data_IF_933060336345
#
_entry.id   IF_933060336345
#
_cell.length_a   1.000
_cell.length_b   1.000
_cell.length_c   1.000
_cell.angle_alpha   90.00
_cell.angle_beta   90.00
_cell.angle_gamma   90.00
#
_symmetry.space_group_name_H-M   'P 1'
#
loop_
_entity.id
_entity.type
_entity.pdbx_description
1 polymer ?
#
# COMPACT_ATOMS: atom_id res chain seq x y z
N UNK A 1 -41.71 -56.57 -9.21
CA UNK A 1 -41.50 -55.25 -9.31
C UNK A 1 -42.24 -54.31 -8.25
N UNK A 2 -40.75 -54.03 -7.74
CA UNK A 2 -40.47 -52.71 -7.03
C UNK A 2 -39.62 -52.13 -7.22
N UNK A 3 -39.39 -50.51 -7.51
CA UNK A 3 -38.45 -49.57 -7.83
C UNK A 3 -37.49 -49.45 -6.70
N UNK A 4 -36.10 -49.87 -6.48
CA UNK A 4 -35.13 -49.49 -5.92
C UNK A 4 -34.85 -48.16 -6.01
N UNK A 5 -34.35 -47.00 -5.21
CA UNK A 5 -34.74 -45.28 -5.30
C UNK A 5 -33.16 -45.34 -4.78
N UNK A 6 -31.33 -45.40 -5.39
CA UNK A 6 -30.90 -44.94 -5.45
C UNK A 6 -30.92 -43.09 -4.70
N UNK A 7 -31.01 -42.32 -3.76
CA UNK A 7 -30.50 -41.26 -3.39
C UNK A 7 -29.10 -40.87 -3.01
N UNK A 8 -28.61 -40.42 -4.40
CA UNK A 8 -27.54 -40.18 -4.82
C UNK A 8 -26.87 -38.45 -3.68
N UNK A 9 -26.32 -38.26 -2.85
CA UNK A 9 -26.08 -37.40 -1.71
C UNK A 9 -25.16 -36.83 -2.44
N UNK A 10 -24.83 -36.22 -3.51
CA UNK A 10 -24.01 -35.36 -4.00
C UNK A 10 -23.31 -34.25 -3.17
N UNK A 11 -22.27 -34.33 -2.32
CA UNK A 11 -21.63 -33.72 -1.11
C UNK A 11 -20.95 -32.71 -2.09
N UNK A 12 -21.52 -31.91 -2.68
CA UNK A 12 -20.22 -30.41 -3.67
C UNK A 12 -19.39 -29.86 -2.14
N UNK A 13 -18.20 -30.60 -2.21
CA UNK A 13 -17.81 -29.93 -1.32
C UNK A 13 -17.22 -28.80 -1.79
N UNK A 14 -17.36 -27.49 -0.83
CA UNK A 14 -17.45 -26.24 -1.04
C UNK A 14 -15.61 -25.91 -0.81
N UNK A 15 -14.73 -26.27 -1.33
CA UNK A 15 -13.38 -26.16 -1.77
C UNK A 15 -13.19 -24.44 -1.09
N UNK A 16 -13.51 -23.71 0.29
CA UNK A 16 -13.07 -22.74 0.42
C UNK A 16 -11.53 -22.81 -0.02
N UNK A 17 -10.86 -21.84 -0.69
CA UNK A 17 -9.95 -21.20 -1.24
C UNK A 17 -9.14 -20.35 -0.08
N UNK A 18 -8.69 -20.82 1.07
CA UNK A 18 -7.92 -19.91 1.82
C UNK A 18 -7.21 -19.14 1.41
N UNK A 19 -7.88 -17.67 0.82
CA UNK A 19 -6.65 -16.89 0.65
C UNK A 19 -6.16 -16.50 2.17
N UNK A 20 -4.88 -16.82 2.13
CA UNK A 20 -4.31 -16.25 2.95
C UNK A 20 -3.72 -15.00 2.96
N UNK A 21 -3.68 -14.26 3.27
CA UNK A 21 -2.83 -12.53 3.68
C UNK A 21 -1.59 -12.75 3.01
N UNK A 22 -1.33 -12.82 2.08
CA UNK A 22 0.27 -13.28 1.30
C UNK A 22 1.06 -11.84 1.24
N UNK A 23 0.54 -10.71 1.34
CA UNK A 23 0.89 -9.28 2.02
C UNK A 23 0.68 -9.00 3.32
N UNK A 24 1.74 -8.33 3.81
CA UNK A 24 1.86 -7.56 4.87
C UNK A 24 1.86 -6.45 4.51
N UNK A 25 1.57 -4.92 5.81
CA UNK A 25 2.01 -4.17 5.54
C UNK A 25 2.14 -3.42 6.86
N UNK A 26 3.00 -2.90 7.11
CA UNK A 26 3.73 -2.42 8.37
C UNK A 26 3.82 -1.15 8.38
N UNK A 27 3.24 -0.37 9.87
CA UNK A 27 4.06 0.98 10.07
C UNK A 27 3.18 2.25 9.02
N UNK A 28 2.08 1.94 8.41
CA UNK A 28 1.28 2.85 8.23
C UNK A 28 1.20 4.25 8.54
N UNK A 29 1.39 5.46 7.89
CA UNK A 29 0.89 6.52 8.07
C UNK A 29 0.85 7.70 6.85
N UNK A 30 0.08 8.37 7.10
CA UNK A 30 0.13 9.61 6.10
C UNK A 30 0.57 11.22 6.67
N UNK A 31 1.40 11.91 6.07
CA UNK A 31 1.64 13.25 6.37
C UNK A 31 0.44 13.91 6.73
N UNK A 32 0.44 14.43 7.77
CA UNK A 32 -0.92 15.54 8.17
C UNK A 32 0.05 16.68 7.28
N UNK A 33 -1.61 17.89 7.00
CA UNK A 33 -1.81 18.90 5.77
C UNK A 33 -2.26 19.91 6.46
N UNK A 34 -1.67 21.18 6.14
CA UNK A 34 -2.16 22.23 6.36
C UNK A 34 -3.60 22.61 5.89
N UNK A 35 -4.18 23.47 6.14
CA UNK A 35 -5.53 23.59 5.54
C UNK A 35 -5.23 24.41 4.01
N UNK A 36 -6.28 23.76 3.27
CA UNK A 36 -6.03 24.20 1.79
C UNK A 36 -4.69 23.09 1.13
N UNK A 37 -3.67 22.45 1.91
CA UNK A 37 -2.73 22.05 0.76
C UNK A 37 -3.51 20.87 0.13
N UNK A 38 -3.23 20.91 -1.35
CA UNK A 38 -3.96 19.80 -2.15
C UNK A 38 -3.07 18.75 -2.25
N UNK A 39 -2.59 17.78 -1.71
CA UNK A 39 -1.49 16.74 -1.55
C UNK A 39 -0.99 16.50 -0.58
N UNK A 40 -0.58 14.85 -0.21
CA UNK A 40 -0.13 14.50 1.01
C UNK A 40 0.66 13.00 0.39
N UNK A 41 1.88 12.63 1.32
CA UNK A 41 2.07 11.40 0.90
C UNK A 41 1.75 10.11 1.95
N UNK A 42 1.63 9.15 1.55
CA UNK A 42 1.26 7.79 2.45
C UNK A 42 2.60 7.36 2.53
N UNK A 43 3.14 6.51 3.97
CA UNK A 43 3.81 5.43 3.81
C UNK A 43 3.81 4.52 4.43
N UNK A 44 4.39 3.68 4.30
CA UNK A 44 4.46 2.10 4.95
C UNK A 44 5.50 1.10 4.47
N UNK A 45 5.27 -0.29 5.20
CA UNK A 45 6.24 -1.13 4.92
C UNK A 45 5.53 -2.72 4.14
N UNK A 46 5.88 -2.57 2.94
CA UNK A 46 5.26 -3.75 2.39
C UNK A 46 6.11 -5.37 1.87
N UNK A 47 5.59 -6.22 2.99
CA UNK A 47 6.03 -7.74 2.59
C UNK A 47 5.42 -8.85 1.41
N UNK A 48 5.54 -8.82 1.05
CA UNK A 48 4.73 -10.46 0.02
C UNK A 48 5.67 -11.71 0.59
N UNK A 49 4.79 -12.39 0.90
CA UNK A 49 5.46 -13.79 1.06
C UNK A 49 5.93 -14.61 -0.11
N UNK A 50 5.00 -14.43 -1.19
CA UNK A 50 5.36 -15.31 -2.60
C UNK A 50 6.16 -13.77 -3.56
N UNK A 51 6.16 -12.93 -3.54
CA UNK A 51 6.95 -11.66 -4.16
C UNK A 51 5.67 -11.11 -4.97
N UNK A 52 6.01 -10.33 -5.92
CA UNK A 52 4.97 -9.49 -7.00
C UNK A 52 4.88 -8.31 -7.19
N UNK A 53 4.30 -7.64 -7.02
CA UNK A 53 4.41 -5.91 -7.32
C UNK A 53 3.06 -5.38 -6.97
N UNK A 54 3.32 -4.16 -6.11
CA UNK A 54 2.40 -3.19 -5.91
C UNK A 54 2.15 -2.60 -7.15
N UNK A 55 0.77 -2.62 -7.54
CA UNK A 55 0.10 -1.73 -8.65
C UNK A 55 -0.35 -0.93 -8.82
N UNK A 56 -1.31 -0.52 -7.44
CA UNK A 56 -1.81 0.96 -7.70
C UNK A 56 -2.20 1.17 -5.70
N UNK A 57 -2.44 1.80 -5.07
CA UNK A 57 -3.10 2.38 -4.11
C UNK A 57 -4.56 3.53 -4.14
N UNK A 58 -5.32 3.42 -3.56
CA UNK A 58 -6.62 4.18 -3.38
C UNK A 58 -7.14 4.74 -2.16
N UNK A 59 -7.97 5.66 -2.47
CA UNK A 59 -8.51 6.65 -0.80
C UNK A 59 -8.87 7.18 -1.50
N UNK A 60 -10.44 6.88 -0.55
CA UNK A 60 -11.29 7.88 -0.31
C UNK A 60 -11.13 9.55 -0.16
N UNK A 61 -9.99 9.65 0.03
CA UNK A 61 -9.76 11.27 1.14
C UNK A 61 -9.23 12.31 0.01
N UNK A 62 -8.62 11.34 -1.19
CA UNK A 62 -7.98 11.99 -2.54
C UNK A 62 -8.89 11.37 -3.71
N UNK A 63 -8.95 12.60 -4.65
CA UNK A 63 -9.46 12.48 -5.87
C UNK A 63 -8.59 11.34 -6.89
N UNK A 64 -7.07 11.45 -6.89
CA UNK A 64 -6.02 10.97 -7.47
C UNK A 64 -5.14 10.13 -6.27
N UNK A 65 -5.45 8.83 -6.99
CA UNK A 65 -3.56 8.48 -5.97
C UNK A 65 -2.29 7.72 -6.69
N UNK A 66 -1.56 8.16 -7.02
CA UNK A 66 -0.26 7.93 -7.60
C UNK A 66 0.94 7.26 -6.90
N UNK A 67 1.69 6.33 -7.39
CA UNK A 67 2.88 5.61 -6.55
C UNK A 67 3.73 6.57 -7.58
N UNK A 68 4.79 7.08 -6.55
CA UNK A 68 5.81 7.77 -7.19
C UNK A 68 7.10 7.66 -6.97
N UNK A 69 8.52 7.62 -7.22
CA UNK A 69 9.56 7.00 -7.15
C UNK A 69 10.23 8.13 -7.41
N UNK A 70 11.30 8.41 -5.90
CA UNK A 70 12.45 9.62 -5.61
C UNK A 70 13.80 9.12 -6.63
N UNK A 71 14.11 9.22 -6.88
CA UNK A 71 15.42 8.76 -7.87
C UNK A 71 16.38 10.08 -8.15
N UNK A 72 17.41 9.80 -7.83
CA UNK A 72 19.04 10.62 -8.14
C UNK A 72 19.70 10.36 -9.53
N UNK A 73 19.49 11.02 -10.36
CA UNK A 73 20.42 11.14 -11.65
C UNK A 73 20.47 12.49 -11.85
N UNK A 74 21.99 12.14 -12.74
CA UNK A 74 22.68 13.05 -12.88
C UNK A 74 22.61 14.65 -11.34
N UNK A 75 22.80 13.85 -10.22
CA UNK A 75 22.89 15.05 -9.19
C UNK A 75 21.54 15.85 -8.83
N UNK A 76 20.24 15.63 -9.56
CA UNK A 76 18.91 16.14 -9.49
C UNK A 76 18.45 15.13 -9.11
N UNK A 77 17.49 15.55 -7.91
CA UNK A 77 16.25 14.47 -7.23
C UNK A 77 15.04 14.31 -7.91
N UNK A 78 14.81 13.62 -8.50
CA UNK A 78 13.39 13.67 -9.34
C UNK A 78 12.34 12.75 -8.43
N UNK A 79 11.14 13.35 -8.67
CA UNK A 79 10.39 11.95 -8.77
C UNK A 79 9.13 12.09 -9.53
N UNK A 80 9.08 11.22 -9.66
CA UNK A 80 8.57 10.99 -11.50
C UNK A 80 7.43 9.87 -11.04
N UNK A 81 6.02 9.70 -11.56
CA UNK A 81 5.21 8.34 -11.01
C UNK A 81 5.89 7.38 -12.27
N UNK A 82 5.15 6.19 -11.28
CA UNK A 82 5.43 4.73 -11.59
C UNK A 82 4.50 3.49 -11.53
N UNK A 83 4.38 2.73 -12.50
CA UNK A 83 3.40 2.40 -13.24
C UNK A 83 3.40 0.66 -12.00
N UNK A 84 4.19 0.16 -11.06
CA UNK A 84 4.21 -0.51 -9.60
C UNK A 84 5.72 -0.66 -9.03
N UNK A 85 5.62 -1.27 -8.17
CA UNK A 85 6.68 -0.98 -7.43
C UNK A 85 7.16 -2.42 -7.00
N UNK A 86 8.50 -3.12 -7.47
CA UNK A 86 8.57 -4.43 -7.26
C UNK A 86 8.42 -4.68 -5.89
N UNK A 87 7.87 -6.30 -5.70
CA UNK A 87 7.80 -6.64 -3.89
C UNK A 87 8.43 -7.63 -3.95
N UNK A 88 9.80 -7.90 -4.05
CA UNK A 88 10.46 -9.54 -3.95
C UNK A 88 10.31 -10.14 -2.55
N UNK A 89 10.15 -11.47 -3.13
CA UNK A 89 9.72 -12.84 -2.10
C UNK A 89 10.00 -12.67 -0.81
N UNK A 90 9.55 -12.28 0.08
CA UNK A 90 10.15 -12.53 1.59
C UNK A 90 10.60 -11.19 2.09
N UNK A 91 10.92 -10.05 1.32
CA UNK A 91 11.96 -9.27 1.40
C UNK A 91 10.24 -7.73 1.37
N UNK A 92 10.99 -7.02 2.63
CA UNK A 92 10.46 -5.48 3.00
C UNK A 92 10.74 -4.64 1.90
N UNK A 93 9.65 -3.97 1.34
CA UNK A 93 10.08 -2.73 1.01
C UNK A 93 9.20 -1.21 1.44
N UNK A 94 10.15 -0.76 1.58
CA UNK A 94 9.75 0.57 2.30
C UNK A 94 9.33 1.73 1.12
N UNK A 95 8.07 2.18 1.18
CA UNK A 95 7.27 3.39 0.82
C UNK A 95 7.75 4.45 1.74
N UNK A 96 8.64 5.29 1.59
CA UNK A 96 9.35 6.31 2.39
C UNK A 96 9.82 7.74 1.64
N UNK A 97 9.94 8.42 2.47
CA UNK A 97 10.38 10.11 1.99
C UNK A 97 11.45 10.10 0.49
N UNK A 98 11.99 8.64 0.73
CA UNK A 98 13.84 9.00 0.27
C UNK A 98 13.59 7.64 -1.17
N UNK A 99 12.66 6.87 -1.34
CA UNK A 99 12.80 6.06 -2.53
C UNK A 99 10.84 6.20 -2.96
N UNK A 100 9.77 5.01 -2.75
CA UNK A 100 8.75 5.00 -3.49
C UNK A 100 7.89 5.87 -2.13
N UNK A 101 6.45 6.64 -3.06
CA UNK A 101 5.90 7.57 -2.32
C UNK A 101 4.55 7.30 -2.78
N UNK A 102 3.36 6.77 -2.14
CA UNK A 102 2.09 6.91 -2.24
C UNK A 102 1.19 8.24 -2.09
N UNK A 103 1.27 8.90 -3.14
CA UNK A 103 0.53 10.62 -3.76
C UNK A 103 -0.14 10.17 -3.42
N UNK A 104 -0.87 11.31 -2.50
CA UNK A 104 -2.82 11.13 -2.24
C UNK A 104 -2.78 12.74 -3.11
N UNK A 105 -3.23 13.15 -4.11
CA UNK A 105 -3.64 14.13 -4.57
C UNK A 105 -5.22 14.68 -5.11
N UNK A 106 -5.09 15.97 -4.95
CA UNK A 106 -6.67 16.65 -5.25
C UNK A 106 -7.67 16.54 -3.62
N UNK A 107 -6.63 16.21 -2.55
CA UNK A 107 -7.55 16.01 -0.96
C UNK A 107 -9.10 16.52 -1.29
N UNK A 108 -10.12 15.56 -0.69
CA UNK A 108 -10.93 16.16 -0.65
C UNK A 108 -11.72 17.15 0.70
N UNK A 109 -10.39 17.21 1.81
CA UNK A 109 -10.39 17.62 3.01
C UNK A 109 -8.72 17.88 3.60
N UNK A 110 -8.95 18.27 4.62
CA UNK A 110 -7.51 18.63 5.03
C UNK A 110 -7.71 17.39 5.89
N UNK A 111 -5.99 16.48 5.41
CA UNK A 111 -5.55 15.35 6.58
C UNK A 111 -5.06 16.07 8.12
N UNK A 112 -5.61 16.13 8.99
CA UNK A 112 -5.27 16.55 10.24
C UNK A 112 -4.59 15.43 10.85
N UNK A 113 -3.37 15.84 11.89
CA UNK A 113 -2.59 15.02 12.78
C UNK A 113 -4.13 14.04 13.80
N UNK A 114 -3.24 12.45 13.63
CA UNK A 114 -4.24 11.77 14.36
C UNK A 114 -5.23 11.49 13.27
N UNK A 115 -5.68 11.88 12.63
CA UNK A 115 -6.70 10.87 11.19
C UNK A 115 -6.35 9.84 11.39
N UNK A 116 -6.99 8.98 10.87
CA UNK A 116 -6.83 7.49 9.83
C UNK A 116 -7.29 7.58 8.71
N UNK A 117 -6.51 7.30 7.64
CA UNK A 117 -6.67 7.64 6.36
C UNK A 117 -6.92 5.96 6.27
N UNK A 118 -8.09 5.93 5.54
CA UNK A 118 -7.92 4.51 5.24
C UNK A 118 -7.34 4.55 3.67
N UNK A 119 -6.63 3.17 3.11
CA UNK A 119 -5.91 3.25 2.17
C UNK A 119 -6.39 1.43 1.82
N UNK A 120 -6.65 1.24 0.26
CA UNK A 120 -6.42 0.24 -0.09
C UNK A 120 -5.49 0.09 -0.98
N UNK A 121 -4.36 -1.29 -1.13
CA UNK A 121 -3.39 -1.47 -1.87
C UNK A 121 -3.95 -2.75 -3.17
N UNK A 122 -3.37 -2.53 -4.25
CA UNK A 122 -3.54 -3.78 -4.98
C UNK A 122 -1.96 -4.22 -5.38
N UNK A 123 -2.03 -5.12 -5.04
CA UNK A 123 -0.89 -6.06 -4.97
C UNK A 123 -1.14 -7.23 -5.86
N UNK A 124 -0.20 -7.25 -6.92
CA UNK A 124 -0.79 -8.86 -7.86
C UNK A 124 0.87 -9.50 -7.11
N UNK A 125 0.81 -10.66 -6.89
CA UNK A 125 1.66 -11.73 -6.78
C UNK A 125 2.64 -12.21 -7.78
N UNK A 126 3.67 -13.06 -7.35
CA UNK A 126 4.01 -13.55 -8.69
C UNK A 126 3.57 -14.58 -9.88
N UNK A 127 2.18 -14.65 -9.39
CA UNK A 127 1.21 -15.96 -10.23
C UNK A 127 0.45 -15.03 -11.14
N UNK A 128 0.59 -13.99 -10.83
CA UNK A 128 -0.52 -12.31 -11.49
C UNK A 128 -1.76 -12.41 -11.00
N UNK A 129 -2.07 -12.74 -9.68
CA UNK A 129 -3.07 -13.18 -8.98
C UNK A 129 -3.35 -11.81 -8.31
N UNK A 130 -4.46 -10.92 -8.18
CA UNK A 130 -4.59 -9.56 -7.77
C UNK A 130 -5.18 -9.68 -5.94
N UNK A 131 -4.94 -9.32 -5.40
CA UNK A 131 -4.77 -8.56 -4.21
C UNK A 131 -5.37 -7.31 -3.57
N UNK A 132 -6.12 -7.27 -2.72
CA UNK A 132 -6.58 -5.92 -2.24
C UNK A 132 -6.48 -6.05 -0.78
N UNK A 133 -5.78 -5.13 -0.40
CA UNK A 133 -5.07 -4.99 1.36
C UNK A 133 -5.41 -3.55 1.47
N UNK A 134 -6.72 -4.04 2.67
CA UNK A 134 -7.14 -2.47 3.31
C UNK A 134 -6.11 -2.19 4.84
N UNK A 135 -5.52 -0.67 4.38
CA UNK A 135 -4.85 -0.25 5.77
C UNK A 135 -5.18 0.66 5.78
N UNK A 136 -5.43 1.07 7.18
CA UNK A 136 -5.35 2.36 8.28
C UNK A 136 -4.10 2.78 8.65
N UNK A 137 -3.81 3.78 7.81
CA UNK A 137 -2.48 4.61 8.11
C UNK A 137 -2.99 5.84 9.29
N UNK A 138 -2.09 6.15 10.17
CA UNK A 138 -2.48 7.25 11.09
C UNK A 138 -1.84 8.44 10.53
N UNK A 139 -2.27 9.52 10.41
CA UNK A 139 -1.47 10.80 9.97
C UNK A 139 -0.73 11.69 11.04
N UNK A 140 0.49 11.74 11.07
CA UNK A 140 1.29 12.39 11.48
C UNK A 140 2.05 13.44 10.96
N UNK A 141 2.65 14.40 11.92
CA UNK A 141 3.36 15.60 11.60
C UNK A 141 4.63 15.14 11.07
N UNK A 142 5.20 15.77 10.65
CA UNK A 142 6.76 15.70 9.65
C UNK A 142 7.55 15.87 10.69
N UNK A 143 7.56 16.68 11.91
CA UNK A 143 8.45 16.96 13.42
C UNK A 143 8.56 15.44 13.96
N UNK A 144 7.81 14.68 13.78
CA UNK A 144 7.58 13.46 14.51
C UNK A 144 8.96 12.07 13.78
N UNK A 145 9.64 12.90 12.39
CA UNK A 145 10.64 11.57 12.10
C UNK A 145 11.75 11.89 12.98
N UNK A 146 12.46 10.72 13.29
CA UNK A 146 14.04 10.92 13.84
C UNK A 146 14.62 11.55 12.76
N UNK A 147 15.02 12.54 13.39
CA UNK A 147 16.27 13.47 12.68
C UNK A 147 17.17 12.39 12.03
N UNK A 148 17.95 12.21 11.55
CA UNK A 148 19.33 11.35 11.22
C UNK A 148 20.08 13.03 10.92
N UNK A 149 20.55 12.55 12.70
CA UNK A 149 21.99 13.33 13.26
C UNK A 149 23.03 13.77 11.78
N UNK A 150 22.81 14.70 10.79
CA UNK A 150 23.54 15.03 9.99
C UNK A 150 25.16 15.86 10.82
N UNK A 151 25.64 15.40 11.38
CA UNK A 151 26.76 15.59 12.28
C UNK A 151 27.88 16.77 11.27
N UNK A 152 28.22 17.69 12.49
CA UNK A 152 28.92 18.46 12.05
C UNK A 152 30.22 18.34 11.66
N UNK A 153 30.56 18.78 10.17
CA UNK A 153 31.54 18.62 9.80
C UNK A 153 32.43 20.10 9.49
N UNK A 154 33.61 20.64 10.71
CA UNK A 154 34.10 21.60 10.72
C UNK A 154 35.12 21.27 9.52
#
# INVERSE_FOLDING_TARGET
>A
MKPLKYIAFSILGSLSLQVCAQTLVEDAWVRATVPGQPSTGAFMRITSTEGGKLLEARSPVAKTVQIHESKMQNDIMSMQPVDSVPLPAGQAVSIDPEGYHVMLIDLVGQVKEGDSVPLTLVVENAKGVKESVEVKATARSLTEMPMHDHGDMH
#
